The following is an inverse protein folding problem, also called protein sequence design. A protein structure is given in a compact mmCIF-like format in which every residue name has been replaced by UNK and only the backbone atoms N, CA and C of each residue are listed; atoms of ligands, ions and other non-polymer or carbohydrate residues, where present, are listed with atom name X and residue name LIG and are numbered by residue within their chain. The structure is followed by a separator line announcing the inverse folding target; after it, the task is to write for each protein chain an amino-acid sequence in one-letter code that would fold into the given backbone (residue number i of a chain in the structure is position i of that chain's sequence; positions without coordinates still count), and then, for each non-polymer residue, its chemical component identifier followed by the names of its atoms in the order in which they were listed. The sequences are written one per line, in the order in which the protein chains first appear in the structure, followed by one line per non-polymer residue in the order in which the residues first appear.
data_IF_400616978206
#
_entry.id   IF_400616978206
#
_cell.length_a   1.000
_cell.length_b   1.000
_cell.length_c   1.000
_cell.angle_alpha   90.00
_cell.angle_beta   90.00
_cell.angle_gamma   90.00
#
_symmetry.space_group_name_H-M   'P 1'
#
loop_
_entity.id
_entity.type
_entity.pdbx_description
1 polymer ?
#
# COMPACT_ATOMS: atom_id res chain seq x y z
N UNK A 1 -29.81 -5.64 6.27
CA UNK A 1 -29.95 -5.76 4.79
C UNK A 1 -28.59 -5.14 4.61
N UNK A 2 -27.59 -6.71 3.90
CA UNK A 2 -26.50 -6.25 3.73
C UNK A 2 -26.45 -4.97 2.63
N UNK A 3 -25.95 -3.64 2.79
CA UNK A 3 -25.37 -2.36 2.10
C UNK A 3 -24.34 -3.35 0.79
N UNK A 4 -25.08 -3.26 -0.79
CA UNK A 4 -24.60 -3.42 -1.86
C UNK A 4 -23.25 -3.32 -1.82
N UNK A 5 -22.26 -4.31 -1.76
CA UNK A 5 -20.48 -4.14 -1.73
C UNK A 5 -20.43 -3.05 -3.28
N UNK A 6 -20.03 -1.88 -3.30
CA UNK A 6 -19.76 -0.79 -4.62
C UNK A 6 -18.14 -1.13 -4.44
N UNK A 7 -17.66 -1.33 -5.11
CA UNK A 7 -15.80 -1.14 -5.53
C UNK A 7 -15.52 0.17 -4.92
N UNK A 8 -14.69 1.10 -4.32
CA UNK A 8 -14.24 1.86 -4.59
C UNK A 8 -13.09 2.69 -4.90
N UNK A 9 -12.67 3.03 -5.79
CA UNK A 9 -11.94 4.15 -6.25
C UNK A 9 -10.82 4.57 -5.12
N UNK A 10 -9.59 4.23 -5.35
CA UNK A 10 -8.59 4.84 -4.31
C UNK A 10 -7.54 5.32 -5.13
N UNK A 11 -7.33 6.54 -5.18
CA UNK A 11 -6.19 7.07 -5.91
C UNK A 11 -4.83 7.20 -4.93
N UNK A 12 -4.07 7.48 -5.31
CA UNK A 12 -2.29 6.89 -4.98
C UNK A 12 -1.39 8.22 -4.99
N UNK A 13 -0.65 8.45 -4.37
CA UNK A 13 0.30 9.49 -4.51
C UNK A 13 1.78 9.14 -4.24
N UNK A 14 2.35 8.75 -5.39
CA UNK A 14 3.60 7.87 -4.71
C UNK A 14 4.55 9.01 -4.99
N UNK A 15 5.71 9.20 -3.91
CA UNK A 15 6.55 10.11 -3.41
C UNK A 15 7.63 9.28 -3.41
N UNK A 16 8.54 10.00 -4.60
CA UNK A 16 10.04 9.75 -4.86
C UNK A 16 10.31 11.07 -4.65
N UNK A 17 11.67 11.24 -3.45
CA UNK A 17 12.79 12.37 -3.32
C UNK A 17 11.62 13.88 -2.98
N UNK A 18 10.36 13.43 -2.45
CA UNK A 18 9.94 14.97 -2.37
C UNK A 18 9.10 14.72 -3.59
N UNK A 19 8.77 14.28 -4.59
CA UNK A 19 8.11 14.70 -6.05
C UNK A 19 6.78 13.74 -6.06
N UNK A 20 5.84 13.90 -6.46
CA UNK A 20 4.95 12.82 -7.07
C UNK A 20 5.05 12.57 -8.42
N UNK A 21 5.88 10.74 -8.67
CA UNK A 21 5.77 10.39 -9.18
C UNK A 21 4.95 8.78 -9.71
N UNK A 22 5.12 8.45 -10.95
CA UNK A 22 4.85 7.16 -11.15
C UNK A 22 5.52 6.49 -12.19
N UNK A 23 6.17 5.84 -10.71
CA UNK A 23 6.92 4.47 -11.13
C UNK A 23 6.58 3.41 -12.13
N UNK A 24 7.34 2.87 -13.04
CA UNK A 24 7.62 1.68 -13.24
C UNK A 24 8.18 0.27 -12.31
N UNK A 25 7.03 -0.50 -11.71
CA UNK A 25 7.30 -1.87 -10.66
C UNK A 25 8.37 -2.42 -11.25
N UNK A 26 9.10 -2.70 -10.22
CA UNK A 26 10.28 -3.34 -10.56
C UNK A 26 11.75 -2.49 -10.63
N UNK A 27 11.62 -1.29 -11.61
CA UNK A 27 12.81 -0.67 -11.89
C UNK A 27 13.34 0.49 -10.47
N UNK A 28 13.12 0.05 -9.69
CA UNK A 28 13.45 1.01 -8.39
C UNK A 28 14.64 0.15 -7.68
N UNK A 29 15.89 0.49 -8.03
CA UNK A 29 17.04 0.08 -7.28
C UNK A 29 17.92 0.91 -6.60
N UNK A 30 18.30 0.82 -5.06
CA UNK A 30 19.00 1.86 -4.62
C UNK A 30 20.06 1.53 -4.65
N UNK A 31 20.80 0.69 -5.55
CA UNK A 31 22.11 0.49 -5.86
C UNK A 31 22.22 0.66 -7.53
N UNK A 32 21.50 1.00 -8.46
CA UNK A 32 21.26 1.57 -9.30
C UNK A 32 20.31 2.73 -9.51
N UNK A 33 20.52 3.66 -8.83
CA UNK A 33 19.44 5.07 -9.16
C UNK A 33 19.06 4.77 -10.55
N UNK A 34 19.92 5.23 -11.44
CA UNK A 34 20.23 5.24 -13.38
C UNK A 34 19.08 4.11 -13.87
N UNK A 35 18.64 3.02 -13.14
CA UNK A 35 18.10 2.14 -13.52
C UNK A 35 16.65 2.72 -13.17
N UNK A 36 16.02 3.24 -12.26
CA UNK A 36 14.69 3.94 -12.15
C UNK A 36 14.08 4.61 -13.83
N UNK A 37 13.06 3.99 -14.23
CA UNK A 37 11.81 4.34 -14.98
C UNK A 37 10.61 5.32 -14.86
N UNK A 38 10.49 6.42 -14.63
CA UNK A 38 9.38 7.14 -14.46
C UNK A 38 8.64 7.57 -15.62
N UNK A 39 7.12 7.00 -15.62
CA UNK A 39 5.73 6.99 -16.23
C UNK A 39 5.99 8.87 -16.68
N UNK A 40 5.86 9.30 -15.62
CA UNK A 40 5.75 10.22 -15.55
C UNK A 40 6.21 11.44 -14.10
N UNK A 41 6.45 13.13 -14.21
CA UNK A 41 6.78 13.19 -12.81
C UNK A 41 5.52 14.52 -12.45
N UNK A 42 5.42 14.39 -11.86
CA UNK A 42 4.00 15.71 -11.61
C UNK A 42 4.67 17.14 -11.46
N UNK A 43 4.02 18.45 -11.90
CA UNK A 43 4.23 19.69 -11.49
C UNK A 43 3.84 19.95 -10.16
N UNK A 44 3.02 19.06 -9.65
CA UNK A 44 2.39 19.63 -8.79
C UNK A 44 2.44 18.99 -7.54
N UNK A 45 2.64 19.72 -6.42
CA UNK A 45 3.08 18.99 -4.84
C UNK A 45 2.14 17.89 -4.49
N UNK A 46 2.39 17.65 -3.60
CA UNK A 46 1.80 16.16 -2.97
C UNK A 46 0.47 16.84 -2.30
N UNK A 47 0.50 17.83 -1.76
CA UNK A 47 -0.67 18.76 -0.91
C UNK A 47 -1.35 19.03 -2.05
N UNK A 48 -1.46 19.69 -2.91
CA UNK A 48 -1.97 20.10 -4.41
C UNK A 48 -3.41 18.86 -4.50
N UNK A 49 -2.04 17.37 -5.40
CA UNK A 49 -2.76 16.36 -4.58
C UNK A 49 -4.09 15.82 -4.23
N UNK A 50 -3.86 15.86 -2.69
CA UNK A 50 -5.10 15.80 -1.44
C UNK A 50 -5.48 16.29 -1.58
N UNK A 51 -5.82 17.79 -2.06
CA UNK A 51 -6.97 18.59 -2.15
C UNK A 51 -7.34 18.45 -3.53
N UNK A 52 -7.28 17.80 -4.37
CA UNK A 52 -8.01 17.11 -5.42
C UNK A 52 -8.47 16.25 -5.05
N UNK A 53 -8.33 15.23 -4.14
CA UNK A 53 -8.94 13.74 -3.82
C UNK A 53 -9.65 14.39 -2.81
N UNK A 54 -10.16 15.04 -1.87
CA UNK A 54 -10.73 15.67 -0.89
C UNK A 54 -12.03 16.56 -1.56
N UNK A 55 -11.33 17.42 -2.54
CA UNK A 55 -12.80 17.54 -3.52
C UNK A 55 -14.02 16.82 -4.51
N UNK A 56 -13.24 15.37 -4.39
CA UNK A 56 -13.80 15.01 -4.71
C UNK A 56 -14.38 13.62 -3.98
N UNK A 57 -14.23 14.23 -2.32
CA UNK A 57 -14.29 12.99 -1.51
C UNK A 57 -13.69 11.85 -1.64
N UNK A 58 -12.35 11.28 -1.82
CA UNK A 58 -11.49 10.00 -2.30
C UNK A 58 -10.89 9.30 -1.06
N UNK A 59 -12.01 9.17 0.07
CA UNK A 59 -11.12 8.94 1.68
C UNK A 59 -10.49 7.86 1.03
N UNK A 60 -9.53 6.84 2.24
CA UNK A 60 -8.63 5.64 2.14
C UNK A 60 -7.33 5.95 0.69
N UNK A 61 -7.24 7.13 0.05
CA UNK A 61 -6.26 7.69 -0.68
C UNK A 61 -5.27 7.19 0.08
N UNK A 62 -3.97 6.52 -0.69
CA UNK A 62 -2.91 6.55 -0.35
C UNK A 62 -1.64 7.36 -0.39
N UNK A 63 -1.01 7.63 0.41
CA UNK A 63 0.50 8.16 0.17
C UNK A 63 1.68 7.31 0.03
N UNK A 64 2.07 6.89 -0.46
CA UNK A 64 3.33 6.08 -0.39
C UNK A 64 4.60 6.69 -0.87
N UNK A 65 5.67 6.47 0.17
CA UNK A 65 6.99 7.03 0.40
C UNK A 65 7.89 5.91 -0.26
N UNK A 66 8.39 5.74 -1.49
CA UNK A 66 8.73 5.29 -2.14
C UNK A 66 10.44 5.56 -1.71
N UNK A 67 11.27 4.89 -0.59
CA UNK A 67 12.50 5.98 -0.19
C UNK A 67 12.59 7.17 0.82
N UNK A 68 14.22 7.51 0.94
CA UNK A 68 13.81 8.86 2.20
C UNK A 68 13.79 10.03 1.14
N UNK A 69 13.41 10.81 1.84
CA UNK A 69 13.41 12.44 1.40
C UNK A 69 11.96 12.91 0.95
N UNK A 70 10.84 11.92 1.91
CA UNK A 70 9.33 12.41 1.40
C UNK A 70 8.53 12.81 2.36
N UNK A 71 9.43 12.77 3.78
CA UNK A 71 8.37 12.96 4.71
C UNK A 71 7.89 14.68 4.72
N UNK A 72 8.52 15.74 4.30
CA UNK A 72 8.08 17.02 4.01
C UNK A 72 7.30 16.94 3.07
N UNK A 73 6.85 16.36 1.93
CA UNK A 73 5.54 16.32 0.99
C UNK A 73 4.33 15.52 1.52
N UNK A 74 4.56 14.47 2.34
CA UNK A 74 3.86 13.19 2.82
C UNK A 74 3.29 14.19 3.92
N UNK A 75 3.84 15.50 4.71
CA UNK A 75 3.22 16.45 5.88
C UNK A 75 2.15 16.90 5.01
N UNK A 76 2.65 17.54 3.90
CA UNK A 76 1.66 18.23 3.10
C UNK A 76 0.87 17.81 2.41
N UNK A 77 0.79 16.75 2.09
CA UNK A 77 -0.77 15.99 1.38
C UNK A 77 -1.66 15.57 2.82
N UNK A 78 -0.91 15.42 4.13
CA UNK A 78 -2.18 15.07 4.97
C UNK A 78 -2.41 15.92 5.61
N UNK A 79 -1.78 17.39 5.71
CA UNK A 79 -1.94 18.94 6.20
C UNK A 79 -3.42 19.37 5.42
N UNK A 80 -3.16 19.11 4.53
CA UNK A 80 -4.11 19.54 3.45
C UNK A 80 -5.98 18.73 3.40
N UNK A 81 -5.53 17.51 3.65
CA UNK A 81 -6.60 17.02 3.81
C UNK A 81 -6.78 15.74 5.44
N UNK A 82 -6.41 16.23 6.58
CA UNK A 82 -6.20 15.46 7.66
C UNK A 82 -7.53 14.42 8.03
N UNK A 83 -7.13 13.48 8.45
CA UNK A 83 -7.66 11.81 9.00
C UNK A 83 -8.71 11.29 7.86
N UNK A 84 -8.12 11.51 6.45
CA UNK A 84 -8.55 11.28 5.10
C UNK A 84 -7.85 10.39 4.38
N UNK A 85 -6.10 10.49 4.64
CA UNK A 85 -5.34 9.14 3.96
C UNK A 85 -4.86 8.56 4.28
N UNK A 86 -3.99 7.69 3.92
CA UNK A 86 -3.37 6.75 4.45
C UNK A 86 -2.11 6.54 4.12
N UNK A 87 -0.84 6.14 5.13
CA UNK A 87 0.51 6.63 4.67
C UNK A 87 1.61 5.19 4.91
N UNK A 88 1.85 5.38 3.67
CA UNK A 88 2.63 3.75 3.37
C UNK A 88 4.18 3.97 3.32
N UNK A 89 5.02 3.14 3.08
CA UNK A 89 6.52 3.33 3.22
C UNK A 89 7.56 3.51 4.06
N UNK A 90 8.11 2.50 4.54
CA UNK A 90 9.10 2.61 6.25
C UNK A 90 8.50 3.06 7.34
N UNK A 91 7.10 2.44 7.31
CA UNK A 91 6.18 2.48 8.53
C UNK A 91 6.92 1.63 9.47
N UNK A 92 6.84 1.48 11.02
CA UNK A 92 7.01 0.93 11.54
C UNK A 92 6.89 1.27 13.30
N UNK A 93 7.20 0.55 14.16
CA UNK A 93 6.77 0.82 15.47
C UNK A 93 6.99 2.34 15.94
N UNK A 94 8.33 2.48 16.16
CA UNK A 94 8.47 3.94 16.58
C UNK A 94 8.27 5.09 15.65
N UNK A 95 8.08 5.20 14.45
CA UNK A 95 7.48 6.38 13.66
C UNK A 95 5.77 6.40 13.33
N UNK A 96 5.05 4.89 13.34
CA UNK A 96 3.84 4.93 13.50
C UNK A 96 3.07 5.96 13.66
N UNK A 97 3.28 6.15 14.97
CA UNK A 97 2.25 7.33 15.86
C UNK A 97 2.60 8.48 15.00
N UNK A 98 3.75 9.10 15.35
CA UNK A 98 3.59 10.36 14.67
C UNK A 98 3.32 10.64 13.54
N UNK A 99 2.79 9.75 12.39
CA UNK A 99 2.65 9.69 11.21
C UNK A 99 0.53 9.63 11.56
N UNK A 100 0.15 9.12 12.14
CA UNK A 100 -1.07 9.62 12.34
C UNK A 100 -1.42 10.80 13.15
N UNK A 101 -0.72 11.22 14.34
CA UNK A 101 -0.39 12.62 14.65
C UNK A 101 -0.28 13.64 13.26
N UNK A 102 0.50 13.29 12.52
CA UNK A 102 0.16 14.33 11.14
C UNK A 102 -0.78 14.29 10.52
N UNK A 103 -2.03 13.60 10.94
CA UNK A 103 -3.00 13.68 10.40
C UNK A 103 -3.61 12.40 9.00
N UNK A 104 -2.80 11.35 9.21
CA UNK A 104 -2.97 10.60 8.28
C UNK A 104 -4.41 9.27 8.93
N UNK A 105 -5.22 8.91 8.52
CA UNK A 105 -6.11 8.03 8.93
C UNK A 105 -5.89 6.94 9.32
N UNK A 106 -4.99 6.18 8.44
CA UNK A 106 -3.81 4.91 8.72
C UNK A 106 -3.30 4.85 8.26
N UNK A 107 -1.95 3.89 9.06
CA UNK A 107 -0.41 3.94 8.48
C UNK A 107 -0.77 2.17 8.03
N UNK A 108 0.07 1.97 6.97
CA UNK A 108 0.01 0.83 5.91
C UNK A 108 1.99 0.27 6.00
N UNK A 109 1.75 -1.09 6.65
CA UNK A 109 2.93 -1.77 6.86
C UNK A 109 3.37 -2.63 6.13
N UNK A 110 4.12 -3.08 5.45
CA UNK A 110 4.63 -4.26 4.68
C UNK A 110 6.37 -4.76 5.13
N UNK A 111 7.55 -4.17 5.09
CA UNK A 111 8.84 -4.66 5.27
C UNK A 111 9.13 -5.15 6.46
N UNK A 112 8.65 -3.94 7.68
CA UNK A 112 8.48 -4.28 8.88
C UNK A 112 8.23 -5.49 9.68
N UNK A 113 7.62 -6.08 8.98
CA UNK A 113 6.85 -7.50 9.40
C UNK A 113 7.72 -8.49 8.75
N UNK A 114 8.73 -8.43 8.22
CA UNK A 114 9.61 -9.39 7.73
C UNK A 114 11.35 -9.11 7.49
N UNK A 115 11.29 -9.18 8.86
CA UNK A 115 12.78 -9.05 9.56
C UNK A 115 13.70 -9.63 8.42
N UNK A 116 14.49 -9.94 8.03
CA UNK A 116 15.50 -10.84 7.03
C UNK A 116 14.72 -11.57 6.35
N UNK A 117 13.50 -10.87 5.86
CA UNK A 117 12.41 -12.21 4.96
C UNK A 117 11.62 -13.03 5.98
N UNK A 118 11.71 -13.03 7.06
CA UNK A 118 10.21 -13.47 7.78
C UNK A 118 9.46 -13.03 8.53
N UNK A 119 8.29 -13.71 8.18
CA UNK A 119 7.15 -13.11 8.56
C UNK A 119 7.44 -12.95 10.13
N UNK A 120 7.07 -11.90 10.80
CA UNK A 120 7.21 -11.70 12.25
C UNK A 120 5.97 -11.11 13.28
N UNK A 121 4.69 -12.66 13.78
CA UNK A 121 3.44 -12.24 14.36
C UNK A 121 3.87 -11.15 15.60
N UNK A 122 5.05 -11.38 16.36
CA UNK A 122 5.15 -10.10 16.94
C UNK A 122 5.18 -8.94 16.63
N UNK A 123 5.72 -9.02 15.61
CA UNK A 123 6.46 -7.19 15.16
C UNK A 123 4.78 -6.73 14.88
N UNK A 124 3.98 -7.52 14.28
CA UNK A 124 2.35 -7.32 13.98
C UNK A 124 1.63 -6.85 15.26
N UNK A 125 1.87 -7.71 16.29
CA UNK A 125 1.13 -7.36 17.81
C UNK A 125 1.86 -6.50 17.93
N UNK A 126 2.98 -5.84 18.30
CA UNK A 126 3.28 -4.80 18.89
C UNK A 126 3.30 -3.25 18.50
N UNK A 127 2.89 -3.69 16.84
CA UNK A 127 2.33 -2.56 16.14
C UNK A 127 0.87 -2.00 15.91
N UNK A 128 0.47 -3.24 15.93
CA UNK A 128 -1.21 -3.54 16.49
C UNK A 128 -1.56 -2.75 18.08
N UNK A 129 -0.93 -2.96 18.86
CA UNK A 129 -0.76 -2.49 19.85
C UNK A 129 -0.53 -0.80 19.99
N UNK A 130 0.38 -0.46 19.01
CA UNK A 130 1.12 0.48 19.19
C UNK A 130 0.14 1.62 18.66
N UNK A 131 -0.68 1.48 17.37
CA UNK A 131 -1.54 2.62 16.81
C UNK A 131 -2.78 2.06 17.04
N UNK A 132 -3.62 1.01 17.25
CA UNK A 132 -4.54 0.33 17.13
C UNK A 132 -4.95 -0.51 16.10
N UNK A 133 -5.50 -1.34 16.36
CA UNK A 133 -6.07 -2.13 15.04
C UNK A 133 -6.50 -1.40 13.75
N UNK A 134 -7.84 -0.65 14.29
CA UNK A 134 -8.34 0.46 13.48
C UNK A 134 -7.85 1.33 12.56
N UNK A 135 -6.53 1.61 13.09
CA UNK A 135 -5.37 2.57 12.19
C UNK A 135 -4.51 1.81 11.22
N UNK A 136 -4.80 0.61 11.14
CA UNK A 136 -3.57 -0.11 11.03
C UNK A 136 -3.93 -0.97 9.47
N UNK A 137 -3.25 -0.93 8.45
CA UNK A 137 -3.30 -1.22 6.95
C UNK A 137 -2.25 -2.01 6.72
N UNK A 138 -2.22 -3.27 7.08
CA UNK A 138 -1.23 -4.58 5.93
C UNK A 138 -1.28 -4.58 4.94
N UNK A 139 -0.24 -4.49 4.40
CA UNK A 139 0.02 -4.73 2.57
C UNK A 139 0.68 -6.15 2.56
N UNK A 140 0.17 -6.89 1.55
CA UNK A 140 0.55 -8.13 1.46
C UNK A 140 0.65 -7.98 0.06
N UNK A 141 1.25 -7.65 -0.78
CA UNK A 141 1.66 -7.59 -2.35
C UNK A 141 2.46 -8.48 -2.32
N UNK A 142 2.34 -9.46 -3.43
CA UNK A 142 2.77 -10.73 -3.76
C UNK A 142 2.57 -10.92 -5.09
N UNK A 143 3.46 -11.88 -5.23
CA UNK A 143 4.16 -12.32 -6.64
C UNK A 143 3.60 -13.40 -6.71
N UNK A 144 3.04 -14.18 -8.01
CA UNK A 144 2.80 -15.54 -8.33
C UNK A 144 3.82 -16.27 -8.68
N UNK A 145 3.64 -17.37 -7.95
CA UNK A 145 4.88 -18.64 -8.12
C UNK A 145 3.80 -20.42 -8.27
N UNK A 146 3.63 -20.47 -9.69
CA UNK A 146 2.81 -21.79 -9.86
C UNK A 146 1.38 -21.25 -9.88
N UNK A 147 0.65 -22.09 -8.84
CA UNK A 147 -0.72 -21.68 -8.80
C UNK A 147 -0.95 -21.00 -7.17
N UNK A 148 0.21 -20.55 -6.70
CA UNK A 148 0.08 -19.78 -5.17
C UNK A 148 0.77 -18.59 -5.75
N UNK A 149 0.62 -17.20 -4.51
CA UNK A 149 0.89 -16.37 -4.50
C UNK A 149 1.84 -16.36 -3.38
N UNK A 150 2.83 -15.16 -3.49
CA UNK A 150 3.41 -15.33 -2.35
C UNK A 150 3.95 -13.80 -1.99
N UNK A 151 3.90 -13.69 -0.17
CA UNK A 151 4.12 -11.90 -0.51
C UNK A 151 6.09 -11.64 -0.72
N UNK A 152 5.72 -10.45 -1.25
CA UNK A 152 6.96 -10.23 -1.94
C UNK A 152 6.89 -8.50 -1.51
N UNK A 153 8.47 -8.19 -0.53
CA UNK A 153 8.66 -7.27 0.36
C UNK A 153 9.50 -6.36 -0.26
N UNK A 154 10.41 -5.16 0.29
CA UNK A 154 11.16 -4.49 -0.48
C UNK A 154 11.13 -3.86 -1.89
N UNK A 155 9.63 -3.35 -2.24
CA UNK A 155 9.52 -2.67 -3.22
C UNK A 155 9.52 -3.85 -4.14
N UNK A 156 8.68 -5.20 -3.78
CA UNK A 156 8.56 -6.16 -4.71
C UNK A 156 9.78 -7.05 -4.77
N UNK A 157 11.06 -6.97 -4.74
CA UNK A 157 12.15 -7.51 -5.23
C UNK A 157 12.19 -8.61 -4.00
N UNK A 158 11.75 -8.66 -2.88
CA UNK A 158 12.39 -10.17 -1.94
C UNK A 158 11.01 -10.78 -1.80
N UNK A 159 11.18 -12.03 -2.31
CA UNK A 159 10.01 -13.00 -2.08
C UNK A 159 10.33 -13.90 -0.75
N UNK A 160 9.39 -14.05 0.26
CA UNK A 160 8.78 -14.04 1.12
C UNK A 160 8.48 -15.80 1.43
N UNK A 161 8.18 -16.46 2.19
CA UNK A 161 7.96 -17.61 2.63
C UNK A 161 6.54 -17.45 2.99
N UNK A 162 6.11 -16.57 2.86
CA UNK A 162 4.76 -16.41 3.64
C UNK A 162 3.60 -16.83 2.32
N UNK A 163 2.44 -17.48 1.70
CA UNK A 163 1.10 -17.37 1.12
C UNK A 163 0.39 -16.38 1.03
N UNK A 164 0.21 -15.56 0.11
CA UNK A 164 -1.44 -15.17 0.57
C UNK A 164 -2.41 -16.15 -0.02
N UNK A 165 -3.41 -16.24 1.09
CA UNK A 165 -4.18 -17.74 1.39
C UNK A 165 -5.59 -17.21 2.53
N UNK A 166 -6.36 -17.72 2.67
CA UNK A 166 -7.26 -17.84 3.72
C UNK A 166 -6.63 -17.46 4.60
N UNK A 167 -6.22 -18.95 5.17
CA UNK A 167 -5.18 -19.13 6.58
C UNK A 167 -4.18 -17.44 7.22
N UNK A 168 -3.39 -17.02 5.90
CA UNK A 168 -2.67 -15.90 6.75
C UNK A 168 -3.34 -14.58 6.53
N UNK A 169 -4.32 -14.43 5.73
CA UNK A 169 -5.70 -13.00 5.65
C UNK A 169 -6.09 -13.71 6.73
N UNK A 170 -6.82 -14.80 7.24
CA UNK A 170 -7.54 -14.36 8.51
C UNK A 170 -6.43 -14.02 9.95
N UNK A 171 -5.53 -14.77 9.74
CA UNK A 171 -4.62 -13.73 10.69
C UNK A 171 -4.23 -13.15 10.84
N UNK A 172 -3.81 -12.12 9.58
CA UNK A 172 -3.06 -10.31 9.62
C UNK A 172 -4.41 -10.15 10.11
N UNK A 173 -5.85 -10.46 10.01
CA UNK A 173 -6.92 -9.67 9.99
C UNK A 173 -7.77 -9.53 11.61
N UNK A 174 -6.91 -9.95 11.95
CA UNK A 174 -6.67 -10.08 13.95
C UNK A 174 -6.01 -8.48 14.60
N UNK A 175 -5.39 -8.21 13.27
CA UNK A 175 -4.30 -7.01 13.63
C UNK A 175 -4.69 -6.24 13.27
N UNK A 176 -4.73 -5.79 12.16
CA UNK A 176 -5.67 -5.24 10.90
C UNK A 176 -6.41 -4.46 11.06
N UNK A 177 -7.14 -3.70 10.45
CA UNK A 177 -8.54 -3.27 10.16
C UNK A 177 -8.57 -2.97 8.15
N UNK A 178 -7.36 -3.12 7.78
CA UNK A 178 -7.47 -3.13 5.97
C UNK A 178 -6.59 -3.95 5.46
N UNK A 179 -6.37 -4.15 3.93
CA UNK A 179 -5.47 -5.04 3.55
C UNK A 179 -5.54 -4.00 2.44
N UNK A 180 -4.05 -3.91 1.46
CA UNK A 180 -3.53 -3.54 0.53
C UNK A 180 -2.73 -4.78 -0.42
N UNK A 181 -3.37 -4.89 -1.58
CA UNK A 181 -2.93 -6.13 -2.19
C UNK A 181 -2.47 -5.68 -3.31
N UNK A 182 -0.98 -5.61 -3.80
CA UNK A 182 -0.59 -5.50 -5.25
C UNK A 182 -0.08 -6.64 -5.67
N UNK A 183 -0.57 -6.97 -6.55
CA UNK A 183 0.33 -8.07 -7.69
C UNK A 183 1.49 -7.45 -8.28
N UNK A 184 2.51 -7.81 -7.92
CA UNK A 184 4.05 -7.13 -8.55
C UNK A 184 4.25 -7.58 -9.81
N UNK A 185 3.40 -9.33 -10.71
CA UNK A 185 3.89 -9.19 -11.84
C UNK A 185 3.12 -8.65 -12.92
N UNK A 186 1.85 -7.61 -12.51
CA UNK A 186 1.27 -7.04 -13.79
C UNK A 186 1.22 -5.20 -13.16
N UNK A 187 2.28 -4.71 -12.09
CA UNK A 187 1.98 -3.91 -11.51
C UNK A 187 3.25 -2.18 -12.53
N UNK A 188 2.31 -2.19 -13.03
CA UNK A 188 3.44 -0.58 -14.19
C UNK A 188 3.51 -1.62 -15.36
N UNK A 189 3.33 -2.31 -15.67
CA UNK A 189 3.19 -2.66 -16.79
C UNK A 189 1.59 -2.94 -17.64
N UNK A 190 0.74 -2.50 -17.58
CA UNK A 190 -0.93 -1.86 -17.86
C UNK A 190 -1.07 -3.15 -18.46
N UNK A 191 -0.96 -4.62 -18.02
CA UNK A 191 -1.37 -5.78 -18.77
C UNK A 191 -2.94 -6.48 -18.16
N UNK A 192 -3.69 -5.47 -17.27
CA UNK A 192 -4.37 -6.02 -16.88
C UNK A 192 -4.54 -6.35 -15.10
N UNK A 193 -5.70 -6.60 -14.21
CA UNK A 193 -5.49 -7.25 -13.08
C UNK A 193 -5.22 -8.39 -13.11
N UNK A 194 -4.76 -9.14 -11.93
CA UNK A 194 -4.24 -10.49 -11.55
C UNK A 194 -6.37 -10.75 -11.25
N UNK A 195 -7.34 -11.15 -12.15
CA UNK A 195 -8.24 -11.54 -12.19
C UNK A 195 -8.58 -12.56 -10.92
N UNK A 196 -7.53 -13.82 -11.54
CA UNK A 196 -7.76 -15.21 -10.43
C UNK A 196 -7.34 -14.31 -9.11
N UNK A 197 -6.18 -13.95 -8.86
CA UNK A 197 -6.36 -13.18 -7.37
C UNK A 197 -7.29 -12.40 -6.72
N UNK A 198 -7.75 -11.58 -7.84
CA UNK A 198 -8.91 -10.91 -7.26
C UNK A 198 -10.24 -11.37 -6.98
N UNK A 199 -10.77 -12.27 -7.76
CA UNK A 199 -11.71 -13.91 -7.32
C UNK A 199 -11.58 -14.22 -5.77
N UNK A 200 -10.12 -15.05 -5.92
CA UNK A 200 -9.77 -15.66 -4.63
C UNK A 200 -9.39 -14.57 -3.02
N UNK A 201 -9.18 -12.93 -3.82
CA UNK A 201 -9.41 -12.23 -2.91
C UNK A 201 -10.91 -12.43 -2.08
N UNK A 202 -11.77 -12.19 -3.01
CA UNK A 202 -13.31 -12.15 -2.62
C UNK A 202 -13.91 -13.42 -2.25
N UNK A 203 -13.38 -14.02 -1.90
CA UNK A 203 -13.76 -15.56 -1.17
C UNK A 203 -13.14 -15.46 0.06
N UNK A 204 -11.53 -14.88 0.29
CA UNK A 204 -10.91 -15.21 1.41
C UNK A 204 -11.05 -13.98 2.50
N UNK A 205 -10.97 -12.79 1.75
CA UNK A 205 -11.02 -11.51 2.67
C UNK A 205 -12.16 -11.04 3.41
N UNK A 206 -11.90 -11.06 5.24
CA UNK A 206 -13.16 -10.70 6.30
C UNK A 206 -13.41 -9.26 6.16
N UNK A 207 -12.26 -8.49 5.81
CA UNK A 207 -11.84 -7.28 6.12
C UNK A 207 -11.73 -6.19 5.29
N UNK A 208 -12.18 -5.10 4.75
CA UNK A 208 -11.95 -4.25 3.93
C UNK A 208 -10.59 -4.33 2.93
N UNK A 209 -10.51 -4.21 1.63
CA UNK A 209 -9.35 -4.99 0.91
C UNK A 209 -9.12 -4.36 -0.21
N UNK A 210 -8.11 -3.46 -0.41
CA UNK A 210 -7.73 -2.90 -1.73
C UNK A 210 -6.84 -3.32 -2.58
N UNK A 211 -7.35 -3.50 -3.77
CA UNK A 211 -6.14 -4.13 -4.75
C UNK A 211 -5.58 -3.01 -5.88
N UNK A 212 -4.34 -3.22 -5.61
CA UNK A 212 -3.67 -2.14 -6.41
C UNK A 212 -2.81 -2.52 -7.67
N UNK A 213 -2.74 -1.60 -8.42
CA UNK A 213 -2.06 -2.21 -9.90
C UNK A 213 -2.81 -2.94 -11.22
N UNK A 214 -2.18 -3.20 -12.22
CA UNK A 214 -2.72 -3.77 -13.70
C UNK A 214 -3.72 -2.84 -14.30
N UNK A 215 -4.30 -1.73 -14.06
CA UNK A 215 -5.41 -1.06 -14.23
C UNK A 215 -5.14 -0.69 -15.43
N UNK A 216 -5.55 -1.05 -16.54
CA UNK A 216 -5.59 -0.42 -18.30
C UNK A 216 -6.47 0.49 -18.95
N UNK A 217 -7.44 0.78 -18.25
CA UNK A 217 -8.80 1.72 -18.88
C UNK A 217 -10.15 1.96 -17.55
N UNK A 218 -10.76 2.61 -18.24
CA UNK A 218 -11.97 2.74 -17.31
C UNK A 218 -12.75 1.70 -16.93
N UNK A 219 -12.39 0.11 -17.75
CA UNK A 219 -13.02 -1.33 -18.16
C UNK A 219 -12.53 -1.99 -16.80
N UNK A 220 -11.03 -1.50 -16.38
CA UNK A 220 -11.21 -2.55 -15.38
C UNK A 220 -11.24 -2.43 -14.24
#
# INVERSE_FOLDING_TARGET
MSVPRRSVFRPCIDLHNGQVKQIVGGTLSESTPSSLRTNFIAEHSAGYFAELYRKHNLTGAHVIKLGPGNDAATKEALAAWPDALQIGGGINVINAKEWLEAGASKVIVTSYLFPGGKFSLDRLQVLSKVVGKDNLVVDVSCRRRGDKWLVAMNKWQDITNVEVCKESLDLLSEYCSEFLVHAADVEGLCQGIDEALVQKLGEWVTIPTTYAGGAKGRES
#
